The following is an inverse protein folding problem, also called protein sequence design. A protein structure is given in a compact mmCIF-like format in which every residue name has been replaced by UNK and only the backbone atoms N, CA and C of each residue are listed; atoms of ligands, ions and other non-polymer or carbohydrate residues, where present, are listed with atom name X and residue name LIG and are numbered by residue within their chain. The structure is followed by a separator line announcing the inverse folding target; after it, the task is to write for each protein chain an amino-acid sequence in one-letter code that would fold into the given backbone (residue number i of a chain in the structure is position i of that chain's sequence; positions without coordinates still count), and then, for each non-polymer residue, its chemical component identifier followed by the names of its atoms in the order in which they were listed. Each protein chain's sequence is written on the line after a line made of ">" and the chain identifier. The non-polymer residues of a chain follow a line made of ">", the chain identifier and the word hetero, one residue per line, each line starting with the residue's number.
data_IF_400854444332
#
_entry.id   IF_400854444332
#
_cell.length_a   1.000
_cell.length_b   1.000
_cell.length_c   1.000
_cell.angle_alpha   90.00
_cell.angle_beta   90.00
_cell.angle_gamma   90.00
#
_symmetry.space_group_name_H-M   'P 1'
#
loop_
_entity.id
_entity.type
_entity.pdbx_description
1 polymer ?
#
# COMPACT_ATOMS: atom_id res chain seq x y z
N UNK A 1 -21.55 -10.42 -17.37
CA UNK A 1 -20.06 -9.67 -17.62
C UNK A 1 -20.57 -8.72 -19.23
N UNK A 2 -19.73 -7.56 -18.68
CA UNK A 2 -19.90 -6.61 -19.73
C UNK A 2 -19.24 -7.15 -21.17
N UNK A 3 -19.46 -7.53 -21.97
CA UNK A 3 -18.52 -7.82 -23.30
C UNK A 3 -17.99 -6.67 -24.22
N UNK A 4 -16.92 -6.48 -23.84
CA UNK A 4 -16.37 -5.05 -24.38
C UNK A 4 -16.07 -5.53 -25.63
N UNK A 5 -16.15 -4.87 -26.89
CA UNK A 5 -15.33 -5.10 -28.11
C UNK A 5 -13.65 -5.38 -27.69
N UNK A 6 -13.14 -6.18 -28.49
CA UNK A 6 -11.64 -7.08 -28.34
C UNK A 6 -10.79 -5.65 -28.33
N UNK A 7 -10.60 -4.77 -29.04
CA UNK A 7 -10.23 -3.77 -28.84
C UNK A 7 -9.88 -2.78 -27.49
N UNK A 8 -11.13 -3.12 -26.94
CA UNK A 8 -11.21 -2.21 -25.80
C UNK A 8 -11.02 -3.05 -24.54
N UNK A 9 -11.29 -4.36 -24.87
CA UNK A 9 -10.43 -4.86 -23.77
C UNK A 9 -9.09 -5.10 -23.80
N UNK A 10 -8.19 -4.96 -24.37
CA UNK A 10 -6.69 -4.21 -24.83
C UNK A 10 -6.57 -3.56 -24.17
N UNK A 11 -7.62 -2.29 -24.63
CA UNK A 11 -6.82 -1.26 -23.71
C UNK A 11 -7.27 -1.02 -22.17
N UNK A 12 -8.33 -1.65 -21.77
CA UNK A 12 -8.74 -1.84 -20.23
C UNK A 12 -7.54 -2.48 -19.78
N UNK A 13 -7.09 -3.06 -19.97
CA UNK A 13 -6.03 -4.21 -19.67
C UNK A 13 -4.89 -3.80 -19.67
N UNK A 14 -4.17 -3.25 -20.54
CA UNK A 14 -3.04 -2.32 -20.31
C UNK A 14 -3.38 -1.13 -19.79
N UNK A 15 -4.33 -0.50 -19.74
CA UNK A 15 -4.63 0.47 -18.49
C UNK A 15 -4.90 0.33 -16.93
N UNK A 16 -5.30 -0.89 -16.81
CA UNK A 16 -4.93 -1.40 -15.49
C UNK A 16 -3.77 -2.07 -15.41
N UNK A 17 -3.31 -2.83 -16.56
CA UNK A 17 -1.77 -3.41 -15.91
C UNK A 17 -0.38 -1.94 -15.75
N UNK A 18 -0.71 -0.67 -16.11
CA UNK A 18 -0.30 0.43 -15.89
C UNK A 18 -0.16 0.82 -14.88
N UNK A 19 -1.25 0.81 -14.06
CA UNK A 19 -1.71 1.09 -12.71
C UNK A 19 -1.18 0.47 -11.50
N UNK A 20 -0.85 -0.94 -11.62
CA UNK A 20 -0.28 -1.87 -10.64
C UNK A 20 0.93 -1.23 -10.00
N UNK A 21 2.26 -0.99 -10.92
CA UNK A 21 3.20 -0.41 -10.00
C UNK A 21 2.81 0.77 -9.01
N UNK A 22 1.66 1.60 -9.48
CA UNK A 22 1.70 2.63 -8.72
C UNK A 22 0.59 2.43 -7.52
N UNK A 23 0.39 1.86 -7.55
CA UNK A 23 -1.07 0.95 -6.29
C UNK A 23 0.22 0.35 -5.67
N UNK A 24 1.18 -0.47 -6.08
CA UNK A 24 2.17 -1.22 -5.32
C UNK A 24 3.03 -0.32 -4.40
N UNK A 25 3.23 0.64 -5.09
CA UNK A 25 4.21 2.04 -4.41
C UNK A 25 2.82 2.87 -3.67
N UNK A 26 2.18 2.74 -3.54
CA UNK A 26 1.58 3.74 -2.26
C UNK A 26 0.91 2.55 -1.14
N UNK A 27 0.64 1.14 -1.68
CA UNK A 27 0.00 0.46 -0.99
C UNK A 27 1.02 -0.73 -0.29
N UNK A 28 2.29 -0.22 -0.06
CA UNK A 28 3.48 -1.01 0.69
C UNK A 28 4.41 0.29 1.63
N UNK A 29 5.48 -0.24 2.30
CA UNK A 29 6.26 0.97 2.81
C UNK A 29 7.30 2.27 1.98
N UNK A 30 7.06 2.26 0.49
CA UNK A 30 7.68 2.70 -0.26
C UNK A 30 6.92 4.33 0.12
N UNK A 31 6.03 4.38 0.94
CA UNK A 31 5.60 6.12 0.53
C UNK A 31 6.28 6.53 1.85
N UNK A 32 6.81 5.57 2.88
CA UNK A 32 7.11 6.04 4.32
C UNK A 32 8.96 6.27 3.94
N UNK A 33 9.31 5.08 3.07
CA UNK A 33 11.04 5.49 3.38
C UNK A 33 11.06 6.69 1.58
N UNK A 34 10.41 6.65 1.44
CA UNK A 34 10.63 8.06 0.15
C UNK A 34 10.44 9.43 0.98
N UNK A 35 9.41 9.48 1.78
CA UNK A 35 9.36 10.86 2.71
C UNK A 35 10.52 11.17 3.21
N UNK A 36 10.91 10.14 4.38
CA UNK A 36 11.93 9.94 4.95
C UNK A 36 13.17 10.58 3.92
N UNK A 37 13.47 9.60 3.32
CA UNK A 37 14.63 10.07 2.50
C UNK A 37 14.39 11.39 1.49
N UNK A 38 13.27 11.65 1.33
CA UNK A 38 13.73 13.49 0.55
C UNK A 38 13.18 14.42 1.85
N UNK A 39 13.16 14.15 3.34
CA UNK A 39 12.73 14.88 4.01
C UNK A 39 14.38 14.93 4.35
N UNK A 40 15.29 14.14 5.01
CA UNK A 40 16.59 13.86 5.09
C UNK A 40 17.82 14.68 4.15
N UNK A 41 17.50 14.68 2.91
CA UNK A 41 18.09 15.11 1.96
C UNK A 41 17.78 17.07 1.96
N UNK A 42 16.78 16.88 2.47
CA UNK A 42 16.51 18.58 2.92
C UNK A 42 16.90 18.84 3.88
N UNK A 43 17.18 18.46 4.64
CA UNK A 43 17.69 18.82 6.42
C UNK A 43 19.25 18.90 5.77
N UNK A 44 19.83 18.50 4.80
CA UNK A 44 21.52 18.62 4.72
C UNK A 44 21.88 19.77 3.89
N UNK A 45 20.85 20.43 3.80
CA UNK A 45 20.87 21.75 2.61
C UNK A 45 21.35 21.70 1.60
N UNK A 46 21.76 20.45 0.98
CA UNK A 46 22.61 20.48 -0.05
C UNK A 46 21.38 20.25 -1.35
N UNK A 47 21.79 21.07 -2.17
CA UNK A 47 21.06 21.06 -3.49
C UNK A 47 21.49 20.33 -4.34
N UNK A 48 20.24 19.01 -4.53
CA UNK A 48 20.40 17.92 -5.64
C UNK A 48 21.33 16.73 -5.24
N UNK A 49 21.97 16.94 -4.13
CA UNK A 49 22.55 15.21 -3.85
C UNK A 49 21.43 14.89 -2.78
N UNK A 50 21.72 13.41 -2.86
CA UNK A 50 21.49 12.80 -3.99
C UNK A 50 19.91 13.16 -4.59
N UNK A 51 20.48 12.59 -6.21
CA UNK A 51 19.05 12.63 -7.04
C UNK A 51 17.68 12.19 -6.57
N UNK A 52 16.51 12.80 -6.74
CA UNK A 52 15.62 11.62 -6.76
C UNK A 52 15.85 10.31 -6.96
N UNK A 53 15.91 10.13 -8.30
CA UNK A 53 15.86 9.13 -8.85
C UNK A 53 16.94 7.55 -8.16
N UNK A 54 18.12 8.60 -7.39
CA UNK A 54 18.90 7.24 -6.47
C UNK A 54 18.03 7.22 -5.03
N UNK A 55 17.22 7.98 -4.43
CA UNK A 55 16.40 7.82 -3.51
C UNK A 55 15.23 7.06 -3.62
N UNK A 56 14.85 7.31 -4.74
CA UNK A 56 13.65 6.22 -4.74
C UNK A 56 13.79 4.75 -5.23
N UNK A 57 14.96 4.82 -6.09
CA UNK A 57 15.70 3.44 -6.72
C UNK A 57 15.87 2.75 -5.29
N UNK A 58 16.07 3.34 -3.95
CA UNK A 58 16.62 2.86 -2.87
C UNK A 58 15.36 2.62 -2.14
N UNK A 59 14.47 3.61 -2.39
CA UNK A 59 12.91 3.28 -1.10
C UNK A 59 12.39 2.14 -2.15
N UNK A 60 12.71 1.81 -3.21
CA UNK A 60 12.12 0.64 -4.12
C UNK A 60 12.18 -0.45 -3.43
N UNK A 61 13.84 -0.75 -3.41
CA UNK A 61 14.93 -2.01 -3.26
C UNK A 61 14.39 -2.34 -1.64
N UNK A 62 14.60 -1.05 -0.77
CA UNK A 62 14.17 -1.37 0.15
C UNK A 62 12.74 -2.05 0.68
N UNK A 63 12.03 -1.34 -0.17
CA UNK A 63 10.50 -2.07 -0.25
C UNK A 63 9.74 -3.52 -0.18
N UNK A 64 10.92 -3.68 -1.20
CA UNK A 64 10.70 -5.20 -2.03
C UNK A 64 10.99 -6.03 -0.99
N UNK A 65 12.53 -5.60 -0.14
CA UNK A 65 13.05 -6.39 0.86
C UNK A 65 12.01 -6.63 2.10
N UNK A 66 11.33 -5.46 2.33
CA UNK A 66 10.24 -5.33 3.73
C UNK A 66 10.04 -6.00 3.46
N UNK A 67 9.00 -5.97 2.09
CA UNK A 67 7.63 -6.75 1.56
C UNK A 67 7.83 -8.35 1.46
N UNK A 68 9.04 -8.96 1.04
CA UNK A 68 9.57 -10.36 0.81
C UNK A 68 8.31 -11.06 1.64
N UNK A 69 8.71 -10.96 2.75
CA UNK A 69 7.77 -12.30 3.79
C UNK A 69 6.27 -12.70 3.41
N UNK A 70 5.50 -10.93 3.40
CA UNK A 70 4.06 -11.48 3.13
C UNK A 70 4.43 -12.01 1.54
N UNK A 71 5.35 -11.60 0.69
CA UNK A 71 5.08 -12.56 -0.93
C UNK A 71 5.36 -13.60 -0.65
N UNK A 72 6.43 -14.53 0.13
CA UNK A 72 6.67 -15.75 0.24
C UNK A 72 5.66 -16.63 0.92
N UNK A 73 4.87 -15.84 1.97
CA UNK A 73 3.36 -16.49 2.26
C UNK A 73 1.88 -16.29 1.25
N UNK A 74 1.79 -15.39 0.41
CA UNK A 74 1.04 -15.12 -0.57
C UNK A 74 1.44 -16.20 -1.54
N UNK A 75 2.64 -16.68 -1.74
CA UNK A 75 3.16 -17.80 -2.54
C UNK A 75 2.86 -18.81 -2.34
N UNK A 76 3.20 -19.33 -0.82
CA UNK A 76 3.00 -20.49 -0.76
C UNK A 76 1.35 -20.78 -0.45
N UNK A 77 1.20 -19.89 0.13
CA UNK A 77 -1.07 -19.56 -0.17
C UNK A 77 -1.21 -20.46 -1.01
N UNK A 78 -0.92 -19.25 -2.55
CA UNK A 78 -1.58 -19.75 -3.44
C UNK A 78 -1.01 -21.30 -4.26
N UNK A 79 0.04 -21.78 -3.87
CA UNK A 79 0.64 -22.78 -4.23
C UNK A 79 0.19 -24.53 -3.20
N UNK A 80 -0.63 -24.21 -2.34
CA UNK A 80 -1.29 -24.94 -1.68
C UNK A 80 -2.69 -25.45 -2.03
N UNK A 81 -3.40 -23.98 -2.79
CA UNK A 81 -4.77 -23.86 -3.02
C UNK A 81 -5.16 -23.93 -4.82
N UNK A 82 -3.68 -24.39 -5.25
CA UNK A 82 -3.75 -24.70 -6.51
C UNK A 82 -4.57 -23.46 -7.51
N UNK A 83 -4.57 -22.08 -7.49
CA UNK A 83 -4.95 -21.15 -7.33
C UNK A 83 -5.08 -21.12 -9.00
N UNK A 84 -5.62 -20.93 -9.85
CA UNK A 84 -6.29 -20.52 -11.16
C UNK A 84 -6.51 -19.13 -11.57
N UNK A 85 -5.63 -18.36 -12.50
CA UNK A 85 -6.16 -16.86 -12.35
C UNK A 85 -6.80 -16.86 -13.35
N UNK A 86 -7.49 -17.84 -14.33
CA UNK A 86 -8.70 -18.35 -15.18
C UNK A 86 -9.82 -18.61 -14.68
N UNK A 87 -10.13 -18.94 -13.40
CA UNK A 87 -10.89 -19.50 -12.63
C UNK A 87 -11.84 -18.07 -11.24
N UNK A 88 -12.65 -17.79 -12.18
CA UNK A 88 -13.25 -16.44 -10.87
C UNK A 88 -13.29 -17.30 -9.72
N UNK A 89 -13.78 -18.52 -9.26
CA UNK A 89 -13.84 -19.64 -8.09
C UNK A 89 -12.48 -19.20 -7.15
N UNK A 90 -11.42 -19.28 -7.98
CA UNK A 90 -10.16 -19.30 -7.68
C UNK A 90 -9.27 -18.11 -7.26
N UNK A 91 -9.88 -17.03 -7.66
CA UNK A 91 -9.91 -15.60 -7.71
C UNK A 91 -10.39 -14.79 -6.52
N UNK A 92 -11.55 -15.78 -6.55
CA UNK A 92 -12.43 -15.14 -4.79
C UNK A 92 -12.05 -15.61 -3.80
N UNK A 93 -11.49 -16.73 -3.50
CA UNK A 93 -10.94 -17.62 -2.71
C UNK A 93 -8.95 -17.03 -2.42
N UNK A 94 -8.45 -16.68 -3.75
CA UNK A 94 -7.20 -15.59 -3.42
C UNK A 94 -7.56 -14.45 -2.61
N UNK A 95 -8.79 -13.39 -3.16
CA UNK A 95 -9.11 -12.10 -2.51
C UNK A 95 -9.84 -12.26 -0.97
N UNK A 96 -9.93 -13.11 -0.78
CA UNK A 96 -10.84 -13.71 0.97
C UNK A 96 -9.74 -14.15 1.41
N UNK A 97 -8.84 -15.11 1.37
CA UNK A 97 -7.78 -15.75 2.34
C UNK A 97 -6.77 -15.79 1.79
N UNK A 98 -6.04 -15.58 0.26
CA UNK A 98 -4.56 -15.64 -0.10
C UNK A 98 -4.28 -14.15 0.52
N UNK A 99 -5.13 -12.97 0.95
CA UNK A 99 -4.38 -12.06 1.02
C UNK A 99 -4.35 -11.73 2.64
N UNK A 100 -4.44 -12.86 3.14
CA UNK A 100 -4.15 -12.65 4.65
C UNK A 100 -2.95 -12.08 5.32
N UNK A 101 -1.53 -12.67 4.75
CA UNK A 101 -0.40 -12.39 5.01
C UNK A 101 -0.42 -10.95 5.19
N UNK A 102 -0.94 -10.12 3.64
CA UNK A 102 -0.47 -8.68 3.02
C UNK A 102 -2.03 -7.58 4.09
N UNK A 103 -3.31 -8.21 4.75
CA UNK A 103 -3.84 -7.91 5.43
C UNK A 103 -3.72 -7.76 7.15
N UNK A 104 -2.77 -8.63 7.66
CA UNK A 104 -2.08 -8.84 8.99
C UNK A 104 -0.84 -7.50 8.65
N UNK A 105 -0.16 -7.41 7.50
CA UNK A 105 0.77 -6.17 7.59
C UNK A 105 0.25 -5.33 7.39
N UNK A 106 -0.94 -4.76 6.68
CA UNK A 106 -1.21 -4.00 6.65
C UNK A 106 -1.90 -3.18 8.12
N UNK A 107 -2.49 -3.93 9.34
CA UNK A 107 -3.10 -4.39 9.86
C UNK A 107 -1.62 -3.68 11.19
N UNK A 108 -0.94 -4.65 11.14
CA UNK A 108 0.26 -4.28 12.00
C UNK A 108 1.32 -2.79 11.84
N UNK A 109 0.84 -2.22 10.92
CA UNK A 109 1.47 -0.81 10.82
C UNK A 109 0.69 0.32 10.72
N UNK A 110 -0.98 0.11 11.39
CA UNK A 110 -1.83 0.85 10.86
C UNK A 110 -1.71 1.76 12.25
N UNK A 111 -2.27 2.73 12.67
CA UNK A 111 -1.97 3.49 13.74
C UNK A 111 -3.75 3.27 14.65
N UNK A 112 -3.87 2.78 15.50
CA UNK A 112 -5.52 2.41 15.58
C UNK A 112 -5.98 3.90 15.69
N UNK A 113 -5.76 5.02 15.69
CA UNK A 113 -6.40 6.27 15.77
C UNK A 113 -6.78 6.26 14.42
N UNK A 114 -6.14 5.85 13.11
CA UNK A 114 -6.88 6.33 12.12
C UNK A 114 -7.29 4.78 11.31
N UNK A 115 -7.11 3.74 12.07
CA UNK A 115 -8.27 2.47 11.88
C UNK A 115 -9.58 2.84 12.49
N UNK A 116 -9.82 3.59 13.71
CA UNK A 116 -11.08 4.19 14.41
C UNK A 116 -11.48 5.28 12.87
N UNK A 117 -10.78 6.32 12.58
CA UNK A 117 -11.26 7.74 11.99
C UNK A 117 -12.03 6.73 10.28
N UNK A 118 -10.74 5.97 9.46
CA UNK A 118 -11.62 5.45 8.27
C UNK A 118 -13.03 4.33 8.29
N UNK A 119 -13.15 4.03 9.64
CA UNK A 119 -14.13 2.79 10.05
C UNK A 119 -15.26 3.58 10.39
N UNK A 120 -15.47 5.18 11.26
CA UNK A 120 -16.18 5.99 11.24
C UNK A 120 -16.48 7.22 10.33
N UNK A 121 -15.64 6.77 9.51
CA UNK A 121 -15.44 7.63 8.15
C UNK A 121 -16.99 6.79 7.15
N UNK A 122 -16.53 5.80 7.20
CA UNK A 122 -17.19 4.69 6.38
C UNK A 122 -18.49 4.61 6.82
N UNK A 123 -18.85 4.63 8.05
CA UNK A 123 -20.11 4.57 8.73
C UNK A 123 -21.18 5.69 8.23
N UNK A 124 -20.44 7.07 8.31
CA UNK A 124 -20.93 8.23 8.69
C UNK A 124 -21.18 8.86 6.86
N UNK A 125 -20.22 8.30 6.14
CA UNK A 125 -19.90 8.89 4.95
C UNK A 125 -20.72 8.12 3.54
N UNK A 126 -21.03 6.67 3.84
CA UNK A 126 -21.68 5.88 2.57
C UNK A 126 -22.95 5.59 3.54
N UNK A 127 -23.65 4.86 2.80
CA UNK A 127 -24.87 4.21 2.69
C UNK A 127 -25.18 3.20 3.19
N UNK A 128 -26.26 2.87 4.02
CA UNK A 128 -26.32 1.95 5.61
C UNK A 128 -25.27 0.21 4.63
N UNK A 129 -26.36 0.27 3.68
CA UNK A 129 -26.02 -1.10 2.80
C UNK A 129 -25.21 -1.58 2.09
N UNK A 130 -24.08 -0.85 2.21
CA UNK A 130 -22.98 -0.73 1.75
C UNK A 130 -21.33 -0.80 3.04
N UNK A 131 -22.22 -0.40 4.61
CA UNK A 131 -21.56 -0.41 5.34
C UNK A 131 -21.87 -2.25 6.29
N UNK A 132 -22.72 -2.39 6.10
CA UNK A 132 -22.99 -3.68 6.73
C UNK A 132 -22.31 -4.71 5.42
N UNK A 133 -21.67 -4.69 4.54
CA UNK A 133 -20.90 -5.33 3.95
C UNK A 133 -19.19 -5.25 4.20
N UNK A 134 -19.26 -4.14 4.84
CA UNK A 134 -17.42 -4.07 5.53
C UNK A 134 -17.62 -5.16 6.46
N UNK A 135 -16.05 -5.62 5.82
CA UNK A 135 -15.48 -6.77 6.91
C UNK A 135 -14.56 -5.65 8.08
N UNK A 136 -14.32 -6.07 8.81
CA UNK A 136 -13.56 -5.29 9.78
C UNK A 136 -11.76 -5.05 9.53
N UNK A 137 -11.66 -6.45 8.28
CA UNK A 137 -10.11 -5.94 7.98
C UNK A 137 -10.08 -5.53 6.54
N UNK A 138 -11.16 -5.13 6.04
CA UNK A 138 -11.33 -4.99 4.60
C UNK A 138 -10.31 -4.45 3.86
N UNK A 139 -9.88 -4.60 2.94
CA UNK A 139 -8.38 -3.59 2.41
C UNK A 139 -8.98 -2.09 1.66
N UNK A 140 -10.33 -1.88 1.22
CA UNK A 140 -10.81 -0.56 1.42
C UNK A 140 -10.83 0.79 2.57
N UNK A 141 -10.82 -0.05 3.66
CA UNK A 141 -10.71 0.45 5.06
C UNK A 141 -9.02 0.57 4.99
N UNK A 142 -7.96 -0.76 5.33
CA UNK A 142 -7.16 -0.74 5.54
C UNK A 142 -5.90 -0.15 4.93
N UNK A 143 -6.67 0.29 3.66
CA UNK A 143 -5.18 0.93 2.51
C UNK A 143 -5.40 2.40 2.75
N UNK A 144 -6.50 3.21 3.40
CA UNK A 144 -6.10 4.60 3.22
C UNK A 144 -5.31 4.49 4.49
N UNK A 145 -5.82 3.76 5.59
CA UNK A 145 -5.31 3.97 6.80
C UNK A 145 -4.39 3.82 7.07
N UNK A 146 -3.28 3.11 6.29
CA UNK A 146 -2.02 2.07 6.14
C UNK A 146 -1.26 3.33 5.67
N UNK A 147 -1.96 3.90 4.90
CA UNK A 147 -1.09 5.40 4.11
C UNK A 147 -1.05 6.15 4.65
N UNK A 148 -2.25 6.51 5.76
CA UNK A 148 -2.07 7.34 6.39
C UNK A 148 -1.08 7.69 8.00
N UNK A 149 -1.00 6.44 7.93
CA UNK A 149 -0.30 6.08 9.41
C UNK A 149 1.55 5.93 8.80
N UNK A 150 1.67 5.61 7.55
CA UNK A 150 2.68 5.35 7.12
C UNK A 150 3.25 6.37 7.27
N UNK A 151 2.84 7.71 6.17
CA UNK A 151 3.19 9.26 6.14
C UNK A 151 3.22 9.68 7.40
N UNK A 152 2.43 9.56 8.43
CA UNK A 152 2.25 10.27 9.77
C UNK A 152 3.46 9.79 9.87
N UNK A 153 3.69 8.94 10.17
CA UNK A 153 5.02 8.56 10.64
C UNK A 153 6.36 8.63 9.87
N UNK A 154 6.49 8.40 9.15
CA UNK A 154 7.69 9.51 8.47
C UNK A 154 8.05 10.92 8.45
N UNK A 155 6.52 11.57 8.82
CA UNK A 155 7.04 13.06 8.55
C UNK A 155 7.44 13.03 10.68
N UNK A 156 7.10 12.14 11.33
CA UNK A 156 7.84 11.99 12.68
C UNK A 156 9.10 12.07 12.53
N UNK A 157 9.48 10.74 11.85
CA UNK A 157 11.08 10.92 11.93
C UNK A 157 11.56 11.61 11.43
N UNK A 158 11.09 12.41 10.23
CA UNK A 158 11.71 13.23 9.66
C UNK A 158 11.38 14.58 10.61
N UNK A 159 10.77 14.60 11.28
CA UNK A 159 10.77 15.82 12.37
C UNK A 159 12.20 15.42 12.69
N UNK A 160 12.09 14.53 13.79
CA UNK A 160 13.36 14.12 14.64
C UNK A 160 14.77 14.13 13.93
N UNK A 161 14.74 13.83 12.52
CA UNK A 161 15.99 14.09 11.71
C UNK A 161 16.16 14.99 11.92
N UNK A 162 15.25 16.45 11.82
CA UNK A 162 15.85 17.83 11.54
C UNK A 162 15.99 18.37 12.84
N UNK A 163 15.95 18.03 13.84
CA UNK A 163 16.32 18.24 15.04
C UNK A 163 17.56 18.87 15.11
N UNK A 164 18.64 17.66 15.04
CA UNK A 164 20.18 18.02 15.56
C UNK A 164 20.59 18.97 14.41
N UNK A 165 20.21 19.72 13.11
CA UNK A 165 20.39 20.27 12.06
C UNK A 165 19.72 21.64 12.62
N UNK A 166 18.87 22.20 13.35
CA UNK A 166 18.51 23.66 13.66
C UNK A 166 18.78 24.20 15.01
N UNK A 167 19.67 23.08 16.11
CA UNK A 167 20.35 23.29 17.11
C UNK A 167 21.67 23.81 16.47
N UNK A 168 22.28 23.51 15.37
CA UNK A 168 23.85 23.86 15.25
C UNK A 168 23.47 25.63 14.25
#
# INVERSE_FOLDING_TARGET
>A
MIQLPDELNLIVSLALLALIPFIAMMATSFVKLAVVFSLLRNALGVQQIPPNMALYGLAIILSIFIMAPVGFETYDYVKQHDISLEDSASVEGLIESGLQPYREFLIKHIRETEAIFFTDAARTLWPQKYVDRLESDSLLLLLPAFTVSELTRAFEIGFLLYLPFIAI
#
